data_IF_392125056958
#
_entry.id   IF_392125056958
#
_cell.length_a   1.000
_cell.length_b   1.000
_cell.length_c   1.000
_cell.angle_alpha   90.00
_cell.angle_beta   90.00
_cell.angle_gamma   90.00
#
_symmetry.space_group_name_H-M   'P 1'
#
loop_
_entity.id
_entity.type
_entity.pdbx_description
1 polymer ?
#
# COMPACT_ATOMS: atom_id res chain seq x y z
N UNK A 1 -10.64 34.18 -62.72
CA UNK A 1 -10.83 35.87 -62.58
C UNK A 1 -11.98 35.47 -61.56
N UNK A 2 -11.54 36.03 -60.05
CA UNK A 2 -11.66 37.42 -59.96
C UNK A 2 -12.88 36.59 -59.09
N UNK A 3 -13.56 37.35 -57.50
CA UNK A 3 -13.05 37.25 -56.46
C UNK A 3 -13.19 37.09 -55.45
N UNK A 4 -13.37 36.56 -53.54
CA UNK A 4 -13.47 37.25 -52.97
C UNK A 4 -14.23 38.26 -52.42
N UNK A 5 -15.41 39.24 -51.44
CA UNK A 5 -15.39 38.71 -50.07
C UNK A 5 -16.58 38.52 -49.59
N UNK A 6 -17.14 38.00 -48.31
CA UNK A 6 -16.24 37.32 -47.32
C UNK A 6 -17.04 37.09 -45.75
N UNK A 7 -16.11 36.37 -45.01
CA UNK A 7 -16.56 36.04 -43.60
C UNK A 7 -17.47 36.37 -43.24
N UNK A 8 -17.80 34.80 -42.39
CA UNK A 8 -17.54 35.02 -41.04
C UNK A 8 -17.96 33.04 -40.42
N UNK A 9 -16.63 33.05 -39.81
CA UNK A 9 -16.51 31.35 -38.96
C UNK A 9 -17.58 30.55 -38.28
N UNK A 10 -17.35 29.09 -38.55
CA UNK A 10 -17.08 28.71 -37.35
C UNK A 10 -16.77 27.00 -37.46
N UNK A 11 -15.66 26.99 -37.51
CA UNK A 11 -14.90 25.36 -37.49
C UNK A 11 -15.03 24.23 -36.62
N UNK A 12 -15.40 23.70 -36.53
CA UNK A 12 -14.78 22.24 -37.46
C UNK A 12 -13.94 21.29 -36.84
N UNK A 13 -14.53 20.14 -36.18
CA UNK A 13 -14.02 19.05 -35.26
C UNK A 13 -12.58 18.41 -35.62
N UNK A 14 -11.89 18.71 -35.28
CA UNK A 14 -10.75 17.30 -35.04
C UNK A 14 -10.07 17.13 -33.81
N UNK A 15 -9.72 16.00 -33.73
CA UNK A 15 -9.34 14.98 -32.34
C UNK A 15 -7.92 15.39 -32.18
N UNK A 16 -8.67 15.12 -30.84
CA UNK A 16 -7.00 15.89 -30.07
C UNK A 16 -6.64 14.25 -30.00
N UNK A 17 -5.24 13.90 -29.94
CA UNK A 17 -4.82 12.92 -29.77
C UNK A 17 -4.27 13.30 -28.19
N UNK A 18 -4.30 13.05 -27.30
CA UNK A 18 -3.42 13.21 -26.21
C UNK A 18 -2.23 12.35 -26.13
N UNK A 19 -1.60 12.93 -26.69
CA UNK A 19 0.42 12.16 -26.41
C UNK A 19 0.71 12.54 -24.94
N UNK A 20 0.78 11.19 -24.07
CA UNK A 20 1.06 11.06 -22.71
C UNK A 20 2.99 10.91 -23.05
N UNK A 21 3.55 11.91 -23.23
CA UNK A 21 5.14 12.14 -23.21
C UNK A 21 5.77 13.30 -22.71
N UNK A 22 6.30 12.85 -21.77
CA UNK A 22 7.66 13.75 -21.27
C UNK A 22 7.44 15.56 -21.04
N UNK A 23 7.62 15.80 -19.92
CA UNK A 23 7.83 17.50 -19.39
C UNK A 23 6.35 18.19 -18.75
N UNK A 24 5.53 17.50 -18.15
CA UNK A 24 4.79 18.04 -17.25
C UNK A 24 5.56 19.28 -16.54
N UNK A 25 5.55 20.25 -15.94
CA UNK A 25 5.84 21.38 -15.59
C UNK A 25 5.13 21.72 -13.86
N UNK A 26 5.37 21.19 -13.21
CA UNK A 26 4.74 20.99 -11.93
C UNK A 26 4.94 22.35 -11.52
N UNK A 27 4.01 23.28 -11.09
CA UNK A 27 3.89 24.39 -10.54
C UNK A 27 4.66 24.64 -8.64
N UNK A 28 4.78 25.06 -8.00
CA UNK A 28 5.79 25.09 -6.84
C UNK A 28 4.54 25.20 -5.84
N UNK A 29 4.09 23.99 -5.34
CA UNK A 29 2.79 24.11 -4.62
C UNK A 29 3.23 23.84 -3.39
N UNK A 30 4.49 23.26 -2.90
CA UNK A 30 5.22 23.49 -1.52
C UNK A 30 5.32 24.79 -1.15
N UNK A 31 5.86 25.88 -1.90
CA UNK A 31 6.02 27.42 -1.00
C UNK A 31 4.77 28.09 -0.71
N UNK A 32 3.86 27.20 -0.69
CA UNK A 32 2.41 28.04 -0.77
C UNK A 32 2.21 27.72 0.60
N UNK A 33 1.98 26.64 1.25
CA UNK A 33 1.88 26.51 2.56
C UNK A 33 3.25 27.03 3.54
N UNK A 34 4.30 26.81 3.02
CA UNK A 34 5.81 27.97 3.69
C UNK A 34 5.39 28.89 4.32
N UNK A 35 4.86 29.85 3.95
CA UNK A 35 4.18 31.02 4.25
C UNK A 35 3.66 31.29 5.49
N UNK A 36 2.71 30.56 5.88
CA UNK A 36 1.74 30.85 7.27
C UNK A 36 2.23 30.57 8.27
N UNK A 37 3.67 30.12 8.29
CA UNK A 37 4.03 30.21 9.67
C UNK A 37 5.44 31.43 9.88
N UNK A 38 5.14 32.18 10.80
CA UNK A 38 6.38 33.15 10.79
C UNK A 38 6.86 32.47 12.00
N UNK A 39 8.66 32.80 12.32
CA UNK A 39 9.70 33.68 13.01
C UNK A 39 9.55 32.46 14.41
N UNK A 40 11.20 32.20 14.52
CA UNK A 40 11.68 31.26 15.73
C UNK A 40 13.19 30.90 15.43
N UNK A 41 13.92 31.60 15.82
CA UNK A 41 15.32 31.30 16.22
C UNK A 41 16.21 30.50 15.84
N UNK A 42 17.38 30.64 15.07
CA UNK A 42 18.28 29.93 14.57
C UNK A 42 19.21 29.39 15.83
N UNK A 43 19.54 28.26 15.81
CA UNK A 43 20.36 27.21 16.84
C UNK A 43 21.30 26.65 16.55
N UNK A 44 22.58 26.02 17.48
CA UNK A 44 23.89 25.50 16.36
C UNK A 44 23.80 24.33 15.60
N UNK A 45 24.71 24.75 14.76
CA UNK A 45 25.27 23.29 14.11
C UNK A 45 25.61 22.71 15.13
N UNK A 46 25.23 21.11 14.82
CA UNK A 46 25.87 19.64 15.16
C UNK A 46 26.54 19.03 14.20
N UNK A 47 27.43 18.20 14.89
CA UNK A 47 28.76 18.29 13.50
C UNK A 47 28.51 16.87 13.13
N UNK A 48 29.74 16.67 11.97
CA UNK A 48 29.20 15.02 10.86
C UNK A 48 29.38 14.20 11.66
N UNK A 49 28.48 13.20 11.55
CA UNK A 49 28.86 11.65 11.83
C UNK A 49 30.07 10.93 10.58
N UNK A 50 31.12 10.16 11.80
CA UNK A 50 32.16 9.93 11.44
C UNK A 50 32.94 9.26 9.89
N UNK A 51 33.88 8.65 9.76
CA UNK A 51 34.10 8.14 8.84
C UNK A 51 33.57 6.67 8.31
N UNK A 52 33.53 6.00 7.32
CA UNK A 52 33.39 4.99 6.67
C UNK A 52 33.84 3.51 7.70
N UNK A 53 32.85 3.33 8.45
CA UNK A 53 33.68 1.52 9.12
C UNK A 53 32.16 1.06 8.57
N UNK A 54 33.48 -0.44 8.35
CA UNK A 54 32.37 -1.83 8.26
C UNK A 54 31.10 -2.03 8.25
N UNK A 55 30.27 -2.05 6.92
CA UNK A 55 28.86 -2.54 7.13
C UNK A 55 28.39 -4.07 7.72
N UNK A 56 28.07 -3.49 8.64
CA UNK A 56 26.62 -4.32 9.15
C UNK A 56 25.52 -4.63 8.35
N UNK A 57 25.37 -6.34 7.93
CA UNK A 57 24.02 -6.39 7.20
C UNK A 57 22.85 -5.83 7.70
N UNK A 58 22.66 -4.47 7.47
CA UNK A 58 21.43 -4.20 7.68
C UNK A 58 20.10 -4.62 7.66
N UNK A 59 20.02 -4.96 9.04
CA UNK A 59 17.89 -5.56 9.03
C UNK A 59 17.66 -5.43 7.96
N UNK A 60 16.67 -6.09 7.36
CA UNK A 60 15.70 -5.74 6.38
C UNK A 60 14.44 -4.98 6.61
N UNK A 61 13.98 -3.92 6.20
CA UNK A 61 13.08 -3.46 6.14
C UNK A 61 11.79 -3.91 5.36
N UNK A 62 10.57 -3.78 6.51
CA UNK A 62 9.34 -4.18 5.71
C UNK A 62 8.35 -3.59 5.37
N UNK A 63 7.20 -3.74 3.98
CA UNK A 63 6.59 -2.77 3.62
C UNK A 63 5.54 -3.64 3.36
N UNK A 64 3.98 -3.03 3.71
CA UNK A 64 2.93 -3.83 3.27
C UNK A 64 2.06 -2.62 2.43
N UNK A 65 1.87 -3.17 1.10
CA UNK A 65 1.33 -2.22 0.31
C UNK A 65 -0.62 -2.49 0.14
N UNK A 66 -0.86 -1.94 1.20
CA UNK A 66 -2.70 -1.95 1.09
C UNK A 66 -3.31 -1.34 0.22
N UNK A 67 -3.92 -2.10 -0.62
CA UNK A 67 -4.42 -2.54 -2.17
C UNK A 67 -5.68 -2.52 -2.08
N UNK A 68 -6.57 -1.87 -3.18
CA UNK A 68 -7.81 -2.32 -3.72
C UNK A 68 -9.03 -1.55 -3.82
N UNK A 69 -10.10 -2.12 -4.15
CA UNK A 69 -11.14 -0.98 -4.59
C UNK A 69 -11.52 0.29 -3.31
N UNK A 70 -12.10 1.26 -3.98
CA UNK A 70 -12.95 2.17 -2.73
C UNK A 70 -13.73 1.26 -2.18
N UNK A 71 -13.72 1.44 -0.63
CA UNK A 71 -14.62 0.92 0.20
C UNK A 71 -14.43 -0.40 0.71
N UNK A 72 -13.29 -1.09 0.22
CA UNK A 72 -12.89 -2.57 0.62
C UNK A 72 -12.35 -2.45 2.10
N UNK A 73 -12.18 -1.01 2.74
CA UNK A 73 -12.03 -0.95 4.12
C UNK A 73 -10.04 -0.77 4.50
N UNK A 74 -9.18 -0.45 3.46
CA UNK A 74 -8.01 -0.46 3.35
C UNK A 74 -7.18 0.42 4.77
N UNK A 75 -8.01 1.59 5.06
CA UNK A 75 -7.94 2.19 6.07
C UNK A 75 -8.31 1.71 7.83
N UNK A 76 -9.39 1.37 7.39
CA UNK A 76 -9.96 0.29 8.65
C UNK A 76 -8.68 -0.92 9.21
N UNK A 77 -8.63 -1.55 8.34
CA UNK A 77 -7.60 -2.75 7.55
C UNK A 77 -6.54 -2.14 8.82
N UNK A 78 -5.76 -1.36 8.23
CA UNK A 78 -4.53 -0.32 8.90
C UNK A 78 -4.46 -0.36 10.09
N UNK A 79 -5.76 0.12 10.90
CA UNK A 79 -6.29 0.66 11.98
C UNK A 79 -6.08 -0.75 12.84
N UNK A 80 -7.12 -1.56 12.39
CA UNK A 80 -7.01 -2.64 13.36
C UNK A 80 -5.49 -3.78 13.17
N UNK A 81 -4.76 -3.31 11.76
CA UNK A 81 -3.73 -4.20 11.81
C UNK A 81 -2.76 -3.67 12.93
N UNK A 82 -2.30 -2.69 13.32
CA UNK A 82 -1.53 -1.74 13.67
C UNK A 82 -1.70 -2.36 15.40
N UNK A 83 -3.46 -1.97 15.59
CA UNK A 83 -3.45 -2.35 17.06
C UNK A 83 -3.20 -3.90 17.76
N UNK A 84 -3.18 -4.77 16.46
CA UNK A 84 -3.23 -6.21 16.81
C UNK A 84 -1.52 -6.62 16.55
N UNK A 85 -0.69 -5.93 15.75
CA UNK A 85 0.20 -5.90 15.78
C UNK A 85 1.17 -5.31 17.25
N UNK A 86 0.43 -4.25 18.04
CA UNK A 86 0.83 -3.69 18.89
C UNK A 86 0.64 -4.51 20.02
N UNK A 87 -0.30 -5.29 20.27
CA UNK A 87 -0.62 -6.70 21.22
C UNK A 87 0.42 -7.22 21.18
N UNK A 88 0.64 -7.85 19.81
CA UNK A 88 1.85 -8.90 19.67
C UNK A 88 3.30 -8.16 19.80
N UNK A 89 3.63 -6.89 20.81
CA UNK A 89 4.45 -6.21 21.16
C UNK A 89 5.33 -6.08 19.46
N UNK A 90 5.05 -5.62 18.51
CA UNK A 90 5.00 -5.58 17.35
C UNK A 90 5.14 -4.07 16.86
N UNK A 91 6.26 -3.28 16.44
CA UNK A 91 5.75 -1.56 16.97
C UNK A 91 5.83 -2.01 14.76
N UNK A 92 4.89 -1.58 14.16
CA UNK A 92 4.24 -1.60 12.93
C UNK A 92 3.96 -0.01 12.86
N UNK A 93 4.14 1.22 11.64
CA UNK A 93 4.13 2.13 11.66
C UNK A 93 3.33 2.65 10.16
N UNK A 94 2.53 3.44 10.04
CA UNK A 94 1.38 3.54 8.77
C UNK A 94 1.81 5.01 7.86
N UNK A 95 2.05 5.01 6.79
CA UNK A 95 2.23 5.91 6.12
C UNK A 95 0.93 5.96 4.80
N UNK A 96 0.08 7.26 4.80
CA UNK A 96 -0.67 7.55 3.96
C UNK A 96 -0.32 8.20 2.48
N UNK A 97 -0.86 6.92 2.12
CA UNK A 97 -1.00 7.86 0.36
C UNK A 97 -1.91 7.78 -0.48
N UNK A 98 -3.29 8.02 0.71
CA UNK A 98 -4.37 8.24 -0.20
C UNK A 98 -4.65 10.12 0.07
N UNK A 99 -4.34 10.92 -0.84
CA UNK A 99 -4.64 12.40 -1.08
C UNK A 99 -5.93 12.53 -1.03
N UNK A 100 -6.57 12.29 -1.29
CA UNK A 100 -8.44 12.22 -1.37
C UNK A 100 -9.39 11.54 0.43
N UNK A 101 -8.01 11.41 1.11
CA UNK A 101 -8.63 10.58 2.53
C UNK A 101 -8.77 11.92 3.64
N UNK A 102 -10.06 11.61 4.29
CA UNK A 102 -10.89 12.68 5.34
C UNK A 102 -10.20 12.66 6.58
N UNK A 103 -10.12 11.99 6.99
CA UNK A 103 -10.00 11.04 8.52
C UNK A 103 -9.40 9.75 8.72
N UNK A 104 -8.47 9.87 9.74
CA UNK A 104 -7.67 8.54 10.31
C UNK A 104 -7.70 8.12 11.86
N UNK A 105 -8.08 7.31 12.51
CA UNK A 105 -8.28 6.76 13.43
C UNK A 105 -6.73 6.34 14.16
N UNK A 106 -5.52 6.03 13.44
CA UNK A 106 -4.47 5.60 13.66
C UNK A 106 -3.09 7.06 13.57
N UNK A 107 -2.17 7.00 14.05
CA UNK A 107 -1.04 7.20 14.10
C UNK A 107 -0.55 7.41 12.89
N UNK A 108 -0.14 8.27 11.84
CA UNK A 108 0.19 8.25 10.89
C UNK A 108 2.19 9.04 10.97
N UNK A 109 2.69 8.15 10.74
CA UNK A 109 4.44 8.59 10.61
C UNK A 109 4.57 9.71 9.16
N UNK A 110 3.96 9.14 8.22
CA UNK A 110 4.10 10.34 6.75
C UNK A 110 2.65 10.04 6.13
N UNK A 111 2.03 11.81 5.52
CA UNK A 111 1.15 11.91 5.17
C UNK A 111 1.03 12.43 3.79
N UNK A 112 0.75 11.62 2.63
CA UNK A 112 1.19 12.04 1.15
C UNK A 112 0.11 14.03 1.03
N UNK A 113 -1.58 14.43 2.31
CA UNK A 113 -1.47 15.74 2.03
C UNK A 113 -0.44 16.82 2.47
N UNK A 114 0.36 16.40 3.17
CA UNK A 114 1.37 17.18 3.55
C UNK A 114 2.21 17.62 2.02
N UNK A 115 2.03 16.94 1.24
CA UNK A 115 3.01 17.25 -0.27
C UNK A 115 1.82 17.40 -0.79
N UNK A 116 0.81 17.14 -0.98
CA UNK A 116 -0.28 17.26 -1.96
C UNK A 116 -1.66 16.83 -1.28
N UNK A 117 -2.77 17.39 -1.83
CA UNK A 117 -4.17 17.20 -1.44
C UNK A 117 -5.18 17.58 -2.74
N UNK A 118 -5.93 16.78 -3.00
CA UNK A 118 -6.73 16.53 -4.23
C UNK A 118 -7.40 17.80 -4.23
N UNK A 119 -7.80 18.26 -3.09
CA UNK A 119 -8.71 19.62 -3.10
C UNK A 119 -7.72 20.75 -3.72
N UNK A 120 -6.92 20.85 -3.31
CA UNK A 120 -6.11 22.14 -3.47
C UNK A 120 -5.96 21.67 -5.32
N UNK A 121 -5.83 20.54 -5.66
CA UNK A 121 -5.61 20.33 -7.37
C UNK A 121 -7.01 20.70 -8.30
N UNK A 122 -8.30 20.17 -7.44
CA UNK A 122 -9.37 20.62 -8.13
C UNK A 122 -9.33 21.88 -7.94
N UNK A 123 -9.30 23.01 -6.77
CA UNK A 123 -9.40 24.24 -7.10
C UNK A 123 -8.56 25.30 -7.89
N UNK A 124 -7.18 24.56 -8.25
CA UNK A 124 -6.95 25.21 -9.22
C UNK A 124 -7.11 25.55 -10.52
N UNK A 125 -7.69 26.86 -11.03
CA UNK A 125 -8.81 27.60 -11.96
C UNK A 125 -7.56 27.01 -13.15
N UNK A 126 -6.02 26.70 -13.51
CA UNK A 126 -5.39 26.20 -14.80
C UNK A 126 -5.85 25.09 -15.27
N UNK A 127 -5.24 24.44 -13.68
CA UNK A 127 -5.57 22.57 -14.23
C UNK A 127 -6.98 22.37 -14.79
N UNK A 128 -7.97 22.44 -14.02
CA UNK A 128 -9.20 22.15 -14.24
C UNK A 128 -9.58 20.87 -14.55
N UNK A 129 -9.03 19.65 -13.20
CA UNK A 129 -8.94 18.51 -13.38
C UNK A 129 -10.51 18.04 -12.94
N UNK A 130 -11.25 16.98 -12.97
CA UNK A 130 -12.42 16.24 -12.02
C UNK A 130 -11.52 15.73 -11.22
N UNK A 131 -12.55 15.16 -10.32
CA UNK A 131 -11.43 14.31 -9.49
C UNK A 131 -10.71 13.01 -8.91
N UNK A 132 -11.10 12.15 -10.20
CA UNK A 132 -10.02 11.34 -10.83
C UNK A 132 -8.80 11.34 -11.43
N UNK A 133 -9.01 12.77 -12.46
CA UNK A 133 -7.80 13.27 -12.54
C UNK A 133 -7.22 14.06 -12.18
N UNK A 134 -7.44 14.97 -10.80
CA UNK A 134 -6.81 15.45 -9.90
C UNK A 134 -6.03 13.85 -8.60
N UNK A 135 -6.73 13.06 -8.37
CA UNK A 135 -5.88 11.66 -7.30
C UNK A 135 -4.75 11.13 -8.52
N UNK A 136 -4.88 11.49 -10.08
CA UNK A 136 -3.99 10.75 -10.70
C UNK A 136 -2.67 11.86 -10.75
N UNK A 137 -2.85 13.10 -10.74
CA UNK A 137 -2.11 14.50 -10.74
C UNK A 137 -1.06 14.44 -9.61
N UNK A 138 -1.89 13.97 -8.47
CA UNK A 138 -1.20 13.69 -7.20
C UNK A 138 -0.13 12.70 -6.93
N UNK A 139 -1.23 11.84 -7.52
CA UNK A 139 0.07 10.66 -7.90
C UNK A 139 1.53 10.69 -8.71
N UNK A 140 1.23 11.20 -9.77
CA UNK A 140 2.25 11.38 -10.53
C UNK A 140 3.34 12.71 -9.47
N UNK A 141 2.77 13.93 -8.88
CA UNK A 141 3.77 14.53 -8.63
C UNK A 141 4.15 13.88 -7.50
N UNK A 142 3.31 13.06 -6.64
CA UNK A 142 4.13 12.00 -5.76
C UNK A 142 5.32 11.17 -6.31
N UNK A 143 5.60 11.12 -7.44
CA UNK A 143 6.23 9.67 -7.90
C UNK A 143 7.59 10.72 -8.55
N UNK A 144 7.66 11.68 -8.53
CA UNK A 144 8.23 12.59 -8.73
C UNK A 144 9.08 13.25 -7.61
N UNK A 145 8.62 13.04 -6.54
CA UNK A 145 9.44 13.72 -5.32
C UNK A 145 9.48 12.50 -4.30
N UNK A 146 9.91 11.40 -4.50
CA UNK A 146 10.18 10.02 -3.47
C UNK A 146 11.17 10.25 -2.65
N UNK A 147 11.85 11.25 -2.63
CA UNK A 147 13.24 11.82 -1.59
C UNK A 147 12.13 12.62 -0.38
N UNK A 148 11.17 13.01 -0.84
CA UNK A 148 10.24 13.44 0.67
C UNK A 148 9.47 12.17 1.29
N UNK A 149 9.28 11.33 0.97
CA UNK A 149 9.15 9.82 1.46
C UNK A 149 10.20 9.32 1.89
N UNK A 150 11.06 9.37 1.21
CA UNK A 150 12.46 8.98 2.27
C UNK A 150 12.99 9.34 3.61
N UNK A 151 13.01 10.72 3.04
CA UNK A 151 13.63 11.62 4.44
C UNK A 151 12.34 11.68 5.51
N UNK A 152 10.66 10.65 5.12
CA UNK A 152 9.95 11.03 6.17
C UNK A 152 10.06 9.41 6.74
N UNK A 153 10.31 8.77 6.03
CA UNK A 153 10.89 7.15 6.44
C UNK A 153 12.33 6.99 7.26
N UNK A 154 13.07 7.84 7.34
CA UNK A 154 14.79 8.03 7.50
C UNK A 154 15.02 6.78 7.02
N UNK A 155 16.46 6.10 7.62
CA UNK A 155 17.46 4.66 8.17
C UNK A 155 16.82 4.25 9.67
N UNK A 156 15.60 3.82 9.62
CA UNK A 156 15.41 3.14 10.94
C UNK A 156 15.68 1.29 10.32
N UNK A 157 16.38 0.47 11.23
CA UNK A 157 16.50 -0.66 10.64
C UNK A 157 15.25 -1.27 11.52
N UNK A 158 14.82 -2.62 11.30
CA UNK A 158 13.72 -3.25 11.33
C UNK A 158 12.21 -2.66 11.56
N UNK A 159 12.33 -1.87 10.14
CA UNK A 159 11.14 -1.32 10.20
C UNK A 159 10.11 -1.89 9.82
N UNK A 160 8.57 -1.87 9.93
CA UNK A 160 7.52 -3.05 9.82
C UNK A 160 6.26 -1.78 9.38
N UNK A 161 6.34 -1.53 7.92
CA UNK A 161 5.96 -0.04 7.27
C UNK A 161 4.31 -0.49 6.77
N UNK A 162 3.12 -0.27 7.18
CA UNK A 162 1.94 -0.44 6.33
C UNK A 162 1.59 0.64 5.28
N UNK A 163 1.63 0.88 3.97
CA UNK A 163 1.25 2.01 3.14
C UNK A 163 -0.06 1.87 2.71
N UNK A 164 -1.07 2.73 3.29
CA UNK A 164 -2.23 2.83 3.24
C UNK A 164 -2.87 4.03 1.72
N UNK A 165 -2.69 2.71 0.49
CA UNK A 165 -2.64 3.09 -0.41
C UNK A 165 -4.39 4.14 -1.01
N UNK A 166 -4.18 4.77 -2.11
CA UNK A 166 -5.75 5.82 -2.36
C UNK A 166 -6.27 4.17 -3.50
N UNK A 167 -8.01 4.29 -3.16
CA UNK A 167 -9.02 3.86 -3.47
C UNK A 167 -9.25 3.36 -5.01
N UNK A 168 -8.69 4.19 -5.90
CA UNK A 168 -8.71 4.15 -7.83
C UNK A 168 -7.97 2.73 -7.67
N UNK A 169 -8.70 2.12 -8.40
CA UNK A 169 -7.65 0.65 -8.68
C UNK A 169 -6.76 1.04 -10.39
N UNK A 170 -6.93 1.70 -10.87
CA UNK A 170 -6.57 2.11 -12.24
C UNK A 170 -5.21 2.37 -11.87
N UNK A 171 -4.87 3.22 -10.46
CA UNK A 171 -3.40 3.86 -9.72
C UNK A 171 -2.62 1.76 -10.21
N UNK A 172 -3.28 0.71 -9.70
CA UNK A 172 -2.33 -0.45 -9.60
C UNK A 172 -2.07 -1.41 -10.71
N UNK A 173 -3.04 -0.71 -11.66
CA UNK A 173 -3.15 -1.83 -13.04
C UNK A 173 -2.92 -0.96 -14.59
N UNK A 174 -2.99 0.51 -14.55
CA UNK A 174 -2.55 1.18 -15.56
C UNK A 174 -1.87 1.94 -15.51
N UNK A 175 -1.27 2.85 -14.34
CA UNK A 175 -0.56 3.72 -14.14
C UNK A 175 1.03 3.10 -13.29
N UNK A 176 2.37 3.89 -13.99
CA UNK A 176 3.57 3.11 -13.42
C UNK A 176 3.79 3.64 -12.09
N UNK A 177 2.61 4.78 -11.31
CA UNK A 177 3.11 5.10 -10.18
C UNK A 177 3.47 4.51 -9.42
N UNK A 178 2.57 3.27 -9.00
CA UNK A 178 2.75 2.31 -8.03
C UNK A 178 3.68 1.44 -7.97
N UNK A 179 4.17 1.09 -8.92
CA UNK A 179 5.13 0.26 -9.69
C UNK A 179 6.46 0.69 -9.65
N UNK A 180 6.84 2.26 -9.61
CA UNK A 180 7.74 2.72 -9.54
C UNK A 180 7.64 2.99 -8.01
N UNK A 181 6.85 3.53 -7.21
CA UNK A 181 7.33 2.97 -5.74
C UNK A 181 7.45 1.67 -5.35
N UNK A 182 7.13 0.30 -5.83
CA UNK A 182 7.17 -0.54 -5.52
C UNK A 182 9.43 -0.13 -5.47
N UNK A 183 9.69 -0.36 -7.26
CA UNK A 183 10.93 -0.09 -7.31
C UNK A 183 11.98 0.55 -6.48
N UNK A 184 11.59 1.38 -6.12
CA UNK A 184 12.05 2.73 -5.09
C UNK A 184 12.10 2.09 -3.61
N UNK A 185 11.00 1.75 -3.03
CA UNK A 185 11.63 0.63 -2.08
C UNK A 185 12.34 -0.63 -1.73
N UNK A 186 12.26 -1.04 -2.86
CA UNK A 186 12.99 -2.24 -3.18
C UNK A 186 14.86 -1.39 -3.16
N UNK A 187 14.63 -0.57 -3.89
CA UNK A 187 15.95 0.44 -4.04
C UNK A 187 16.36 0.62 -2.39
N UNK A 188 15.49 0.99 -1.34
CA UNK A 188 15.69 1.53 -0.40
C UNK A 188 15.48 0.10 0.98
N UNK A 189 16.14 -1.17 0.24
CA UNK A 189 16.11 -2.33 1.03
C UNK A 189 14.91 -2.96 1.86
N UNK A 190 13.59 -2.28 1.41
CA UNK A 190 12.46 -2.92 1.75
C UNK A 190 11.96 -4.20 1.16
N UNK A 191 11.66 -5.26 1.88
CA UNK A 191 10.80 -6.43 1.31
C UNK A 191 9.38 -6.25 1.14
N UNK A 192 8.80 -5.85 0.12
CA UNK A 192 7.06 -5.41 -0.40
C UNK A 192 6.47 -6.66 -0.25
N UNK A 193 5.42 -6.51 0.29
CA UNK A 193 4.05 -7.43 0.02
C UNK A 193 2.43 -6.84 -0.52
N UNK A 194 1.92 -6.97 -1.51
CA UNK A 194 1.02 -5.92 -1.45
C UNK A 194 0.02 -7.05 -1.25
N UNK A 195 -1.19 -5.89 -0.27
CA UNK A 195 -2.01 -6.73 0.43
C UNK A 195 -3.42 -6.53 -0.42
N UNK A 196 -4.05 -7.13 -1.10
CA UNK A 196 -4.81 -7.02 -2.21
C UNK A 196 -6.69 -7.23 -1.33
N UNK A 197 -7.38 -5.98 -1.08
CA UNK A 197 -8.33 -5.76 -0.32
C UNK A 197 -9.95 -5.88 -1.05
N UNK A 198 -10.57 -6.96 -1.09
CA UNK A 198 -11.62 -7.19 -1.78
C UNK A 198 -13.20 -7.30 -0.56
N UNK A 199 -14.01 -6.52 -0.92
CA UNK A 199 -15.15 -6.35 0.33
C UNK A 199 -15.64 -7.82 -0.33
N UNK A 200 -16.48 -8.56 1.05
CA UNK A 200 -16.89 -9.91 0.64
C UNK A 200 -18.46 -10.02 -0.11
N UNK A 201 -18.85 -8.54 0.01
CA UNK A 201 -20.43 -9.04 -0.48
C UNK A 201 -20.33 -8.51 -2.26
N UNK A 202 -19.07 -8.20 -2.54
CA UNK A 202 -18.83 -8.03 -4.18
C UNK A 202 -18.10 -9.51 -4.57
N UNK A 203 -18.38 -10.43 -4.24
CA UNK A 203 -17.55 -11.74 -4.07
C UNK A 203 -18.49 -12.88 -3.63
N UNK A 204 -19.76 -12.74 -3.46
CA UNK A 204 -20.93 -13.40 -3.07
C UNK A 204 -21.52 -13.99 -4.59
N UNK A 205 -21.38 -13.54 -5.50
CA UNK A 205 -22.32 -14.13 -7.13
C UNK A 205 -20.98 -14.75 -7.90
N UNK A 206 -20.93 -15.59 -8.10
CA UNK A 206 -19.92 -16.56 -9.42
C UNK A 206 -19.14 -15.40 -10.33
N UNK A 207 -19.43 -14.48 -11.00
CA UNK A 207 -19.24 -13.69 -12.02
C UNK A 207 -18.38 -12.69 -11.16
N UNK A 208 -19.28 -12.20 -10.49
CA UNK A 208 -18.75 -10.84 -9.37
C UNK A 208 -17.24 -11.36 -8.65
N UNK A 209 -17.50 -12.41 -8.27
CA UNK A 209 -15.76 -13.54 -7.95
C UNK A 209 -14.97 -13.85 -8.89
N UNK A 210 -15.06 -14.00 -9.88
CA UNK A 210 -14.24 -14.28 -11.07
C UNK A 210 -13.51 -12.82 -11.72
N UNK A 211 -14.48 -11.66 -10.91
CA UNK A 211 -13.99 -10.40 -11.63
C UNK A 211 -13.12 -9.86 -10.72
N UNK A 212 -13.42 -10.05 -9.36
CA UNK A 212 -12.34 -10.10 -8.44
C UNK A 212 -11.17 -10.44 -8.19
N UNK A 213 -10.92 -11.75 -8.82
CA UNK A 213 -9.63 -12.70 -8.90
C UNK A 213 -9.08 -11.86 -10.50
N UNK A 214 -9.68 -11.25 -11.54
CA UNK A 214 -9.21 -10.75 -12.55
C UNK A 214 -8.32 -9.68 -12.83
N UNK A 215 -9.04 -8.86 -11.35
CA UNK A 215 -8.36 -7.65 -10.92
C UNK A 215 -7.13 -7.54 -10.10
N UNK A 216 -7.63 -8.70 -9.10
CA UNK A 216 -6.30 -9.01 -8.34
C UNK A 216 -5.32 -9.61 -9.09
N UNK A 217 -5.40 -10.36 -9.95
CA UNK A 217 -4.57 -11.03 -10.61
C UNK A 217 -3.55 -9.95 -11.35
N UNK A 218 -4.25 -8.88 -12.32
CA UNK A 218 -3.96 -7.90 -13.04
C UNK A 218 -3.14 -6.99 -12.14
N UNK A 219 -3.22 -6.38 -10.80
CA UNK A 219 -2.92 -5.54 -10.09
C UNK A 219 -1.24 -6.26 -9.26
N UNK A 220 -1.72 -7.86 -9.22
CA UNK A 220 -0.10 -8.60 -9.42
C UNK A 220 0.90 -8.75 -10.27
N UNK A 221 0.40 -9.00 -11.36
CA UNK A 221 1.33 -8.54 -12.81
C UNK A 221 1.68 -7.36 -12.96
N UNK A 222 0.59 -6.59 -12.78
CA UNK A 222 1.41 -5.31 -12.95
C UNK A 222 2.29 -4.65 -12.09
N UNK A 223 2.34 -5.05 -10.86
CA UNK A 223 3.44 -4.62 -9.59
C UNK A 223 4.24 -6.01 -9.23
N UNK A 224 4.61 -6.87 -9.77
CA UNK A 224 5.26 -7.66 -10.18
C UNK A 224 6.09 -8.28 -8.75
N UNK A 225 5.22 -8.02 -7.55
CA UNK A 225 5.58 -8.20 -5.84
C UNK A 225 4.58 -9.46 -5.56
N UNK A 226 5.01 -10.31 -4.25
CA UNK A 226 4.04 -11.27 -4.09
C UNK A 226 3.25 -10.32 -3.36
N UNK A 227 1.65 -11.19 -3.76
CA UNK A 227 0.83 -10.59 -3.00
C UNK A 227 -0.45 -11.41 -2.48
N UNK A 228 -0.89 -10.95 -1.52
CA UNK A 228 -1.84 -11.70 -0.22
C UNK A 228 -3.30 -10.98 -0.60
N UNK A 229 -4.32 -11.68 -1.11
CA UNK A 229 -5.52 -11.31 -1.43
C UNK A 229 -6.13 -11.63 -0.39
N UNK A 230 -6.84 -10.45 0.33
CA UNK A 230 -7.94 -10.40 1.26
C UNK A 230 -9.48 -10.30 1.16
N UNK A 231 -10.42 -11.22 1.91
CA UNK A 231 -11.99 -10.74 1.87
C UNK A 231 -12.19 -10.61 2.72
N UNK A 232 -12.37 -8.86 3.07
CA UNK A 232 -12.94 -8.33 4.18
C UNK A 232 -14.37 -8.35 4.19
N UNK A 233 -14.32 -7.41 5.69
CA UNK A 233 -16.07 -7.41 5.96
C UNK A 233 -16.62 -8.72 5.99
N UNK A 234 -16.24 -9.86 6.42
CA UNK A 234 -16.62 -11.40 6.58
C UNK A 234 -18.26 -11.31 7.46
N UNK A 235 -17.56 -10.59 8.56
CA UNK A 235 -19.15 -10.26 9.64
C UNK A 235 -20.32 -9.38 9.16
N UNK A 236 -19.96 -8.56 7.99
CA UNK A 236 -21.15 -8.22 7.39
C UNK A 236 -21.95 -9.40 6.85
N UNK A 237 -21.37 -10.36 6.25
CA UNK A 237 -22.38 -11.50 5.61
C UNK A 237 -23.32 -12.05 6.23
N UNK A 238 -24.57 -12.40 5.96
CA UNK A 238 -25.48 -13.52 5.90
C UNK A 238 -24.89 -14.75 6.41
N UNK A 239 -25.38 -15.74 6.86
CA UNK A 239 -25.63 -17.26 7.09
C UNK A 239 -25.41 -17.72 5.68
N UNK A 240 -26.02 -17.25 5.18
CA UNK A 240 -26.18 -17.91 3.63
C UNK A 240 -25.05 -17.55 2.60
N UNK A 241 -24.74 -16.24 2.82
CA UNK A 241 -23.91 -15.39 1.75
C UNK A 241 -22.46 -16.05 2.29
N UNK A 242 -22.44 -15.97 3.75
CA UNK A 242 -20.64 -16.69 3.77
C UNK A 242 -20.36 -18.43 3.70
N UNK A 243 -22.09 -19.05 3.58
CA UNK A 243 -21.75 -20.66 2.80
C UNK A 243 -21.50 -20.29 1.44
N UNK A 244 -22.43 -19.30 0.70
CA UNK A 244 -21.56 -19.87 -0.81
C UNK A 244 -20.48 -18.89 -1.23
N UNK A 245 -19.83 -18.07 0.26
CA UNK A 245 -18.15 -17.91 -0.10
C UNK A 245 -17.27 -19.16 -0.25
N UNK A 246 -17.39 -20.05 0.84
CA UNK A 246 -16.82 -20.71 1.30
C UNK A 246 -16.36 -21.73 0.10
N UNK A 247 -17.58 -22.26 -0.95
CA UNK A 247 -17.57 -22.97 -1.65
C UNK A 247 -16.20 -22.05 -2.72
N UNK A 248 -16.12 -20.45 -2.46
CA UNK A 248 -15.24 -20.03 -4.02
C UNK A 248 -13.89 -20.07 -2.98
N UNK A 249 -13.71 -20.61 -1.62
CA UNK A 249 -12.84 -20.58 -1.20
C UNK A 249 -11.97 -22.41 -1.03
N UNK A 250 -12.94 -22.95 -1.26
CA UNK A 250 -12.12 -24.64 -1.35
C UNK A 250 -11.34 -24.53 -2.37
N UNK A 251 -10.16 -25.59 -2.70
CA UNK A 251 -9.34 -25.82 -3.57
C UNK A 251 -10.31 -26.66 -4.75
N UNK A 252 -10.99 -27.22 -4.54
CA UNK A 252 -11.83 -27.57 -5.38
C UNK A 252 -13.21 -26.81 -6.40
N UNK A 253 -12.67 -25.36 -6.40
CA UNK A 253 -13.70 -24.48 -6.31
C UNK A 253 -14.16 -24.57 -7.87
N UNK A 254 -13.46 -25.15 -9.28
CA UNK A 254 -13.86 -25.17 -10.52
C UNK A 254 -14.89 -26.20 -10.79
N UNK A 255 -14.87 -26.91 -9.58
CA UNK A 255 -15.65 -28.23 -10.24
C UNK A 255 -17.47 -27.26 -9.79
N UNK A 256 -17.44 -26.50 -8.75
CA UNK A 256 -18.82 -25.78 -8.42
C UNK A 256 -19.13 -24.93 -9.73
N UNK A 257 -18.06 -24.30 -10.21
CA UNK A 257 -18.24 -22.56 -11.71
C UNK A 257 -18.32 -23.75 -13.14
N UNK A 258 -18.00 -24.84 -13.09
CA UNK A 258 -18.74 -25.30 -14.61
C UNK A 258 -20.06 -26.02 -14.14
N UNK A 259 -20.63 -26.11 -12.71
CA UNK A 259 -21.71 -26.37 -12.62
C UNK A 259 -22.97 -24.83 -12.68
N UNK A 260 -22.26 -23.96 -11.85
CA UNK A 260 -22.90 -22.38 -12.38
C UNK A 260 -22.75 -22.30 -13.53
N UNK A 261 -22.17 -22.73 -14.21
CA UNK A 261 -21.40 -22.36 -15.87
C UNK A 261 -22.94 -23.02 -16.73
N UNK A 262 -23.09 -23.92 -16.24
CA UNK A 262 -25.15 -24.39 -17.12
C UNK A 262 -25.94 -23.84 -16.73
N UNK A 263 -26.21 -22.95 -15.79
CA UNK A 263 -26.98 -21.71 -15.28
C UNK A 263 -26.56 -20.69 -15.72
N UNK A 264 -25.31 -20.35 -16.43
CA UNK A 264 -24.68 -19.23 -16.59
C UNK A 264 -25.10 -19.09 -17.78
N UNK A 265 -26.59 -17.86 -18.30
CA UNK A 265 -27.45 -17.31 -19.14
C UNK A 265 -27.05 -16.91 -20.58
N UNK A 266 -25.54 -17.67 -21.17
CA UNK A 266 -26.18 -17.35 -22.65
C UNK A 266 -24.76 -18.79 -23.00
N UNK A 267 -25.30 -19.35 -23.83
CA UNK A 267 -24.52 -20.51 -24.92
C UNK A 267 -23.48 -19.61 -25.50
N UNK A 268 -23.45 -18.39 -25.46
CA UNK A 268 -22.20 -17.62 -26.54
C UNK A 268 -20.83 -17.34 -25.62
N UNK A 269 -21.27 -17.35 -24.30
CA UNK A 269 -19.54 -17.06 -23.87
C UNK A 269 -19.22 -18.74 -22.82
N UNK A 270 -19.76 -19.29 -23.04
CA UNK A 270 -19.11 -20.70 -22.08
C UNK A 270 -18.01 -20.85 -22.22
N UNK A 271 -17.44 -20.75 -23.89
CA UNK A 271 -16.02 -21.14 -24.07
C UNK A 271 -14.72 -19.66 -23.23
N UNK A 272 -15.31 -18.83 -23.31
CA UNK A 272 -14.91 -17.86 -22.73
C UNK A 272 -14.65 -17.66 -21.12
N UNK A 273 -15.95 -18.68 -20.50
CA UNK A 273 -15.92 -18.79 -19.09
C UNK A 273 -15.12 -19.95 -19.10
N UNK A 274 -15.22 -20.89 -19.39
CA UNK A 274 -14.27 -22.21 -19.51
C UNK A 274 -12.93 -21.86 -19.76
N UNK A 275 -12.03 -21.07 -20.44
CA UNK A 275 -10.68 -20.75 -20.84
C UNK A 275 -10.45 -19.57 -19.24
N UNK A 276 -11.40 -18.60 -18.88
CA UNK A 276 -10.92 -17.80 -18.02
C UNK A 276 -10.58 -18.67 -16.50
N UNK A 277 -11.80 -19.87 -16.43
CA UNK A 277 -11.63 -20.56 -15.40
C UNK A 277 -10.54 -21.78 -15.53
N UNK A 278 -10.29 -21.98 -16.52
CA UNK A 278 -8.73 -22.59 -17.29
C UNK A 278 -7.56 -21.94 -16.38
N UNK A 279 -7.75 -20.09 -16.83
CA UNK A 279 -6.60 -19.81 -16.71
C UNK A 279 -6.35 -19.60 -15.37
N UNK A 280 -7.41 -19.43 -14.34
CA UNK A 280 -7.47 -19.27 -12.81
C UNK A 280 -6.80 -20.39 -12.12
N UNK A 281 -7.32 -21.79 -12.77
CA UNK A 281 -6.62 -23.14 -12.17
C UNK A 281 -5.24 -23.15 -12.16
N UNK A 282 -4.90 -23.21 -13.54
CA UNK A 282 -3.57 -23.27 -14.20
C UNK A 282 -2.60 -22.45 -12.96
N UNK A 283 -3.17 -21.00 -12.79
CA UNK A 283 -2.31 -20.20 -11.97
C UNK A 283 -2.21 -20.24 -10.56
N UNK A 284 -3.42 -20.91 -9.58
CA UNK A 284 -3.66 -21.53 -8.54
C UNK A 284 -2.86 -20.46 -7.67
N UNK A 285 -2.49 -19.58 -7.65
CA UNK A 285 -1.90 -18.43 -6.63
C UNK A 285 -2.69 -17.34 -6.23
N UNK A 286 -4.12 -17.34 -6.68
CA UNK A 286 -4.76 -15.90 -5.99
C UNK A 286 -5.98 -16.62 -5.21
N UNK A 287 -5.36 -17.20 -4.56
CA UNK A 287 -6.46 -17.48 -3.34
C UNK A 287 -6.87 -16.12 -2.45
N UNK A 288 -8.25 -16.42 -1.83
CA UNK A 288 -8.14 -14.72 -1.14
C UNK A 288 -8.58 -15.71 0.52
N UNK A 289 -8.46 -14.78 0.91
CA UNK A 289 -8.36 -15.01 2.28
C UNK A 289 -8.95 -14.24 3.28
N UNK A 290 -10.13 -15.47 4.22
CA UNK A 290 -11.18 -14.39 4.68
C UNK A 290 -10.35 -13.77 5.94
N UNK A 291 -10.94 -12.12 6.07
CA UNK A 291 -10.83 -11.32 7.19
C UNK A 291 -11.54 -10.89 7.86
N UNK A 292 -11.82 -10.68 8.84
CA UNK A 292 -12.99 -10.26 10.02
C UNK A 292 -12.16 -9.44 11.08
N UNK A 293 -12.27 -8.34 11.16
CA UNK A 293 -11.77 -7.66 12.45
C UNK A 293 -12.34 -7.55 13.26
N UNK A 294 -13.19 -8.70 13.59
CA UNK A 294 -13.65 -8.85 15.08
C UNK A 294 -12.88 -9.97 15.23
N UNK A 295 -12.41 -10.84 14.69
CA UNK A 295 -11.56 -12.01 14.93
C UNK A 295 -10.07 -11.99 15.25
N UNK A 296 -9.92 -11.96 16.43
CA UNK A 296 -8.11 -11.61 16.16
C UNK A 296 -7.54 -13.36 15.91
N UNK A 297 -8.14 -14.46 15.28
CA UNK A 297 -7.56 -15.77 15.00
C UNK A 297 -7.56 -15.19 13.32
N UNK A 298 -8.08 -14.49 13.09
CA UNK A 298 -8.67 -14.54 11.47
C UNK A 298 -7.27 -13.27 10.87
N UNK A 299 -7.18 -12.36 11.88
CA UNK A 299 -5.83 -11.04 11.87
C UNK A 299 -4.76 -11.98 11.85
N UNK A 300 -4.70 -13.30 12.66
CA UNK A 300 -3.46 -13.52 13.31
C UNK A 300 -2.90 -14.53 11.93
N UNK A 301 -3.90 -15.19 11.23
CA UNK A 301 -3.36 -16.33 10.48
C UNK A 301 -3.89 -15.08 9.13
N UNK A 302 -3.94 -14.02 8.70
CA UNK A 302 -3.68 -13.20 7.86
C UNK A 302 -2.25 -12.47 7.70
N UNK A 303 -2.02 -12.11 9.03
CA UNK A 303 -0.63 -11.82 9.50
C UNK A 303 0.38 -12.64 8.65
N UNK A 304 0.11 -13.76 9.32
CA UNK A 304 1.43 -14.75 9.01
C UNK A 304 1.27 -15.29 7.77
N UNK A 305 0.61 -15.23 7.20
CA UNK A 305 0.61 -15.37 5.39
C UNK A 305 1.65 -14.09 5.07
N UNK A 306 1.20 -13.25 5.36
CA UNK A 306 2.29 -11.86 4.97
C UNK A 306 3.54 -11.65 5.45
N UNK A 307 3.70 -11.96 6.50
CA UNK A 307 4.87 -12.74 7.04
C UNK A 307 5.90 -13.45 6.19
N UNK A 308 4.99 -14.67 6.16
CA UNK A 308 6.06 -15.87 5.14
C UNK A 308 5.84 -14.36 3.93
N UNK A 309 5.27 -14.30 3.34
CA UNK A 309 5.37 -13.81 1.80
C UNK A 309 6.66 -12.73 2.05
N UNK A 310 6.59 -12.02 2.92
CA UNK A 310 7.64 -11.05 2.89
C UNK A 310 9.34 -11.43 3.96
N UNK A 311 8.95 -12.71 4.65
CA UNK A 311 9.89 -13.42 4.99
C UNK A 311 10.37 -12.46 6.40
N UNK A 312 9.22 -12.33 7.05
CA UNK A 312 9.39 -11.66 8.37
C UNK A 312 9.42 -12.49 9.37
N UNK A 313 10.86 -12.36 10.22
CA UNK A 313 11.60 -12.94 11.44
C UNK A 313 11.69 -14.29 11.11
N UNK A 314 12.84 -14.95 9.72
CA UNK A 314 13.59 -15.70 9.21
C UNK A 314 14.81 -14.97 10.15
N UNK A 315 14.83 -14.09 9.72
CA UNK A 315 16.59 -13.29 10.25
C UNK A 315 16.30 -12.58 11.24
N UNK A 316 15.46 -12.99 12.49
CA UNK A 316 15.39 -12.58 14.13
C UNK A 316 16.82 -13.47 14.66
N UNK A 317 17.83 -12.81 14.28
CA UNK A 317 18.83 -13.50 15.65
C UNK A 317 18.27 -13.66 16.53
N UNK A 318 18.43 -14.55 17.44
CA UNK A 318 18.17 -14.38 19.46
C UNK A 318 18.70 -13.12 19.82
N UNK A 319 17.97 -12.26 20.28
CA UNK A 319 18.73 -11.18 20.91
C UNK A 319 18.89 -11.57 22.41
N UNK A 320 20.27 -12.37 22.73
CA UNK A 320 20.82 -12.65 23.69
C UNK A 320 20.24 -11.48 24.53
N UNK A 321 19.51 -11.67 25.41
CA UNK A 321 19.37 -10.73 26.99
C UNK A 321 20.46 -10.10 27.12
N UNK A 322 20.57 -8.43 27.46
CA UNK A 322 21.27 -8.03 27.71
C UNK A 322 21.66 -8.31 29.04
N UNK A 323 22.51 -8.68 29.09
CA UNK A 323 23.18 -8.80 30.70
C UNK A 323 23.09 -7.65 31.30
N UNK A 324 22.09 -7.24 32.19
CA UNK A 324 22.25 -5.73 33.00
C UNK A 324 23.06 -6.06 33.94
N UNK A 325 24.50 -5.54 33.53
CA UNK A 325 25.68 -5.08 34.00
C UNK A 325 25.47 -4.80 35.12
N UNK A 326 24.76 -5.50 36.16
CA UNK A 326 24.46 -4.37 37.46
C UNK A 326 25.46 -3.94 38.27
N UNK A 327 25.97 -2.79 38.18
CA UNK A 327 26.53 -1.18 38.75
C UNK A 327 26.96 -1.95 40.49
N UNK A 328 27.59 -3.71 40.42
CA UNK A 328 27.69 -3.90 41.92
C UNK A 328 29.64 -3.95 41.34
N UNK A 329 29.89 -3.62 40.58
CA UNK A 329 31.66 -3.92 40.35
C UNK A 329 32.20 -3.19 40.91
N UNK A 330 31.82 -1.88 41.05
CA UNK A 330 32.63 -0.65 41.74
C UNK A 330 32.43 -0.97 43.54
N UNK A 331 31.67 -1.46 44.11
CA UNK A 331 31.80 -1.52 45.86
C UNK A 331 32.78 -2.89 46.11
N UNK A 332 32.64 -3.47 44.87
CA UNK A 332 34.15 -4.71 45.54
C UNK A 332 35.29 -4.44 46.02
N UNK A 333 35.49 -4.00 44.96
CA UNK A 333 37.20 -3.21 44.50
C UNK A 333 37.66 -2.20 45.56
N UNK A 334 36.74 -1.65 46.84
CA UNK A 334 37.00 -0.91 47.33
C UNK A 334 37.01 -1.21 48.65
N UNK A 335 36.47 -2.21 48.84
CA UNK A 335 36.46 -3.23 50.52
C UNK A 335 37.64 -3.98 50.32
N UNK A 336 38.70 -4.64 49.48
CA UNK A 336 39.41 -5.28 49.23
C UNK A 336 40.96 -3.88 49.61
N UNK A 337 40.90 -3.18 49.06
CA UNK A 337 41.94 -1.91 48.61
C UNK A 337 41.94 -1.43 50.49
N UNK A 338 41.21 -1.72 51.13
CA UNK A 338 41.40 -0.70 52.52
C UNK A 338 41.99 -1.38 53.50
N UNK A 339 42.33 -2.88 53.39
CA UNK A 339 42.81 -3.79 54.34
C UNK A 339 44.18 -4.19 53.76
N UNK A 340 45.16 -3.60 53.20
CA UNK A 340 46.30 -4.20 53.07
C UNK A 340 47.43 -2.85 53.64
N UNK A 341 47.19 -1.57 54.47
CA UNK A 341 47.49 -0.85 54.71
C UNK A 341 47.27 -0.75 56.05
N UNK A 342 47.36 -1.58 57.19
CA UNK A 342 47.61 -1.44 58.87
C UNK A 342 48.89 -2.47 59.14
#
# INVERSE_FOLDING_TARGET
MLRSPGCSRAEGTEGLWIAIGSQVVFPEFSQRRAKAEGSGAVGPCVEPPAAPGTWSAGMPRYAQLVMGPAGSGKSTYCATMVQHCEALNRSVQVVNLDPAAEHFNYSVMADIRELIEVDDVMEDDCLRFGPNGGLVFCMEYFANNFDWLENCLGHVEDDYILFDCPGQIELYTHLPVMKQLVQQLEQWEFRVCGVFLVDSQFMVESFKFISGILAALSAMISLEIPQVNIMTKMDLLSKKAKKEIEKFLDPDMYSLLDDSASDLRSKKFKKLTKAICGLIDDYSMVRFLPYDQSDEESMNIVLQHIDFAIQYGEDLEFKEPKEHEDESSSMFDEYFQGHRNE
#
